data_IF_368060020500
#
_entry.id   IF_368060020500
#
_cell.length_a   1.000
_cell.length_b   1.000
_cell.length_c   1.000
_cell.angle_alpha   90.00
_cell.angle_beta   90.00
_cell.angle_gamma   90.00
#
_symmetry.space_group_name_H-M   'P 1'
#
loop_
_entity.id
_entity.type
_entity.pdbx_description
1 polymer ?
#
# COMPACT_ATOMS: atom_id res chain seq x y z
N UNK A 1 17.26 -21.92 9.24
CA UNK A 1 16.70 -20.91 8.58
C UNK A 1 16.93 -19.29 9.37
N UNK A 2 17.86 -18.53 9.41
CA UNK A 2 17.83 -16.80 10.08
C UNK A 2 16.47 -16.30 9.77
N UNK A 3 15.81 -15.83 10.73
CA UNK A 3 14.32 -15.32 10.53
C UNK A 3 14.37 -13.73 10.73
N UNK A 4 14.29 -12.61 10.07
CA UNK A 4 13.93 -11.04 10.31
C UNK A 4 12.53 -11.52 10.28
N UNK A 5 12.11 -10.77 11.89
CA UNK A 5 10.45 -10.37 11.76
C UNK A 5 10.45 -8.60 12.05
N UNK A 6 9.90 -8.10 11.05
CA UNK A 6 9.47 -7.02 11.60
C UNK A 6 7.72 -6.38 11.47
N UNK A 7 7.75 -5.64 12.55
CA UNK A 7 6.86 -5.28 13.00
C UNK A 7 6.26 -3.91 12.87
N UNK A 8 5.39 -3.59 12.29
CA UNK A 8 4.40 -2.61 11.48
C UNK A 8 2.96 -2.37 11.82
N UNK A 9 2.49 -1.84 13.07
CA UNK A 9 0.88 -1.95 13.52
C UNK A 9 0.70 -0.67 12.11
N UNK A 10 1.19 0.15 11.64
CA UNK A 10 0.23 1.51 10.88
C UNK A 10 -1.00 0.15 9.69
N UNK A 11 -1.76 1.24 9.19
CA UNK A 11 -2.79 1.93 8.28
C UNK A 11 -1.97 0.97 6.91
N UNK A 12 -2.46 0.49 5.62
CA UNK A 12 -2.13 0.54 4.83
C UNK A 12 -1.32 1.46 4.43
N UNK A 13 -1.65 2.55 4.22
CA UNK A 13 -0.46 3.51 3.61
C UNK A 13 0.56 3.56 4.09
N UNK A 14 0.75 3.32 5.53
CA UNK A 14 2.30 3.58 6.36
C UNK A 14 2.55 2.54 5.92
N UNK A 15 2.17 1.21 6.02
CA UNK A 15 2.76 -0.30 5.85
C UNK A 15 3.79 -0.05 4.58
N UNK A 16 2.79 -0.08 3.39
CA UNK A 16 3.26 0.26 2.06
C UNK A 16 4.59 1.38 1.87
N UNK A 17 4.72 2.22 3.22
CA UNK A 17 5.79 3.23 2.84
C UNK A 17 7.32 1.89 3.61
N UNK A 18 6.70 1.58 4.24
CA UNK A 18 7.86 0.27 4.85
C UNK A 18 8.72 -0.70 3.38
N UNK A 19 8.05 -0.49 2.42
CA UNK A 19 8.29 -1.49 1.23
C UNK A 19 9.85 -1.26 0.66
N UNK A 20 10.70 -0.19 0.49
CA UNK A 20 11.47 -0.07 0.60
C UNK A 20 12.76 -0.62 1.41
N UNK A 21 12.39 -0.51 2.92
CA UNK A 21 12.94 -0.58 4.39
C UNK A 21 12.64 -2.67 4.21
N UNK A 22 11.73 -3.03 3.98
CA UNK A 22 11.32 -4.36 4.22
C UNK A 22 12.23 -5.19 2.45
N UNK A 23 12.32 -4.40 1.10
CA UNK A 23 13.19 -5.00 0.38
C UNK A 23 14.62 -4.66 0.39
N UNK A 24 15.50 -3.85 1.55
CA UNK A 24 16.69 -3.49 1.89
C UNK A 24 16.72 -4.82 3.02
N UNK A 25 15.96 -5.25 3.53
CA UNK A 25 16.50 -6.27 4.61
C UNK A 25 15.96 -7.71 3.74
N UNK A 26 15.55 -8.11 3.40
CA UNK A 26 15.32 -8.96 2.10
C UNK A 26 16.84 -9.34 1.09
N UNK A 27 17.78 -7.59 0.68
CA UNK A 27 18.78 -7.66 -0.10
C UNK A 27 19.65 -8.26 1.09
N UNK A 28 19.92 -8.10 2.64
CA UNK A 28 20.66 -8.22 3.34
C UNK A 28 20.84 -9.86 3.59
N UNK A 29 19.54 -10.18 3.39
CA UNK A 29 19.30 -11.79 4.11
C UNK A 29 18.59 -12.57 3.00
N UNK A 30 19.44 -12.75 1.78
CA UNK A 30 18.69 -13.05 0.42
C UNK A 30 17.79 -14.73 1.20
N UNK A 31 18.78 -15.30 1.97
CA UNK A 31 18.37 -17.27 2.30
C UNK A 31 17.60 -17.05 3.89
N UNK A 32 17.75 -15.75 3.88
CA UNK A 32 16.83 -15.23 5.39
C UNK A 32 14.76 -15.93 4.97
N UNK A 33 13.98 -16.13 6.24
CA UNK A 33 12.88 -15.66 6.16
C UNK A 33 12.51 -14.17 6.67
N UNK A 34 11.96 -13.04 5.87
CA UNK A 34 10.92 -12.28 5.95
C UNK A 34 9.98 -12.39 6.55
N UNK A 35 9.81 -12.33 7.82
CA UNK A 35 8.19 -12.41 8.97
C UNK A 35 7.86 -10.62 8.59
N UNK A 36 6.63 -10.58 8.57
CA UNK A 36 5.81 -9.21 8.28
C UNK A 36 4.56 -9.53 9.43
N UNK A 37 4.79 -8.71 11.01
CA UNK A 37 3.91 -8.60 11.81
C UNK A 37 3.36 -7.28 11.51
N UNK A 38 1.57 -7.55 11.05
CA UNK A 38 1.30 -5.94 10.44
C UNK A 38 -0.09 -6.67 10.70
N UNK A 39 -1.25 -5.29 10.45
CA UNK A 39 -2.87 -5.87 10.03
C UNK A 39 -2.82 -7.26 9.08
N UNK A 40 -3.73 -8.83 9.63
CA UNK A 40 -3.54 -9.27 8.96
C UNK A 40 -3.62 -9.51 7.49
N UNK A 41 -4.63 -8.76 7.11
CA UNK A 41 -4.77 -8.29 5.37
C UNK A 41 -3.60 -7.35 4.94
N UNK A 42 -3.35 -6.75 4.95
CA UNK A 42 -2.32 -5.96 4.94
C UNK A 42 -0.54 -6.96 5.05
N UNK A 43 -0.35 -7.94 5.71
CA UNK A 43 0.53 -8.73 6.00
C UNK A 43 0.28 -9.82 4.76
N UNK A 44 -0.90 -10.60 4.67
CA UNK A 44 -1.31 -10.60 3.52
C UNK A 44 -0.99 -10.66 2.17
N UNK A 45 -1.64 -9.06 1.82
CA UNK A 45 -1.13 -8.58 0.78
C UNK A 45 0.36 -8.60 0.64
N UNK A 46 1.13 -8.12 0.93
CA UNK A 46 2.64 -8.08 1.07
C UNK A 46 3.54 -9.25 0.95
N UNK A 47 2.73 -10.54 1.67
CA UNK A 47 2.97 -11.32 1.12
C UNK A 47 2.47 -12.68 -0.14
N UNK A 48 1.51 -12.15 -0.42
CA UNK A 48 0.99 -12.39 -1.66
C UNK A 48 1.64 -11.49 -2.71
N UNK A 49 2.05 -10.23 -2.61
CA UNK A 49 3.13 -9.57 -3.53
C UNK A 49 4.38 -9.96 -3.53
N UNK A 50 4.90 -10.93 -2.81
CA UNK A 50 6.62 -11.17 -2.55
C UNK A 50 7.19 -10.67 -1.97
N UNK A 51 6.63 -9.44 -1.42
CA UNK A 51 7.44 -8.36 -0.60
C UNK A 51 8.31 -9.26 0.87
N UNK A 52 7.34 -10.16 1.37
CA UNK A 52 7.65 -10.88 2.39
C UNK A 52 7.44 -12.33 2.16
N UNK A 53 8.28 -13.39 2.95
CA UNK A 53 7.61 -15.13 3.09
C UNK A 53 6.33 -14.88 3.98
N UNK A 54 6.65 -14.24 5.00
CA UNK A 54 5.70 -14.98 6.26
C UNK A 54 4.81 -13.87 7.07
N UNK A 55 3.52 -13.41 6.69
CA UNK A 55 2.45 -12.71 7.39
C UNK A 55 2.30 -13.12 8.68
N UNK A 56 2.57 -12.18 9.63
CA UNK A 56 1.76 -12.67 10.97
C UNK A 56 0.90 -11.46 11.47
N UNK A 57 0.22 -12.09 12.09
CA UNK A 57 -1.07 -10.74 12.40
C UNK A 57 -0.07 -10.30 14.18
N UNK A 58 -0.27 -8.86 13.67
CA UNK A 58 0.50 -8.10 14.53
C UNK A 58 -0.37 -8.24 16.39
N UNK A 59 -1.49 -8.20 16.70
CA UNK A 59 -2.08 -8.51 17.63
C UNK A 59 -2.05 -9.34 18.30
N UNK A 60 -1.81 -10.59 17.45
CA UNK A 60 -1.29 -11.93 17.91
C UNK A 60 -0.39 -12.57 18.44
N UNK A 61 0.89 -11.46 18.73
CA UNK A 61 2.23 -11.44 18.97
C UNK A 61 2.31 -11.84 20.46
N UNK A 62 1.26 -11.02 21.21
CA UNK A 62 1.35 -10.76 22.58
C UNK A 62 2.96 -9.56 23.17
N UNK A 63 2.53 -8.44 21.99
CA UNK A 63 3.47 -7.18 22.59
C UNK A 63 2.85 -6.15 23.34
N UNK A 64 1.82 -6.30 23.62
CA UNK A 64 1.56 -5.67 25.04
C UNK A 64 1.84 -5.99 26.35
N UNK A 65 2.38 -7.48 26.56
CA UNK A 65 3.14 -7.64 27.56
C UNK A 65 4.71 -7.28 28.00
N UNK A 66 5.21 -6.95 26.77
CA UNK A 66 6.54 -6.03 26.97
C UNK A 66 6.14 -4.45 27.83
N UNK A 67 5.15 -3.94 27.87
CA UNK A 67 4.59 -2.51 28.65
C UNK A 67 4.50 -2.97 30.47
N UNK A 68 4.75 -3.96 30.59
CA UNK A 68 4.83 -4.22 31.98
C UNK A 68 6.31 -4.81 32.36
N UNK A 69 6.40 -4.87 33.94
CA UNK A 69 7.88 -6.00 34.02
C UNK A 69 7.71 -6.73 33.85
N UNK A 70 6.67 -7.71 34.54
CA UNK A 70 6.38 -8.95 34.07
C UNK A 70 5.26 -10.09 33.59
N UNK A 71 5.15 -9.07 32.73
CA UNK A 71 4.93 -9.81 31.06
C UNK A 71 5.33 -10.86 30.49
N UNK A 72 4.81 -11.74 29.73
CA UNK A 72 5.27 -13.06 29.77
C UNK A 72 6.07 -12.48 28.12
N UNK A 73 6.95 -13.50 27.73
CA UNK A 73 8.11 -12.89 26.77
C UNK A 73 7.24 -13.33 25.48
N UNK A 74 7.01 -12.44 24.47
CA UNK A 74 6.53 -13.29 22.82
C UNK A 74 7.49 -14.38 22.64
N UNK A 75 6.78 -15.34 22.23
CA UNK A 75 7.90 -16.44 21.91
C UNK A 75 8.60 -15.98 20.03
N UNK A 76 7.51 -15.21 19.52
CA UNK A 76 8.07 -15.05 18.07
C UNK A 76 9.33 -13.99 18.29
N UNK A 77 9.36 -13.51 19.15
CA UNK A 77 10.64 -12.73 19.35
C UNK A 77 11.96 -13.40 19.21
N UNK A 78 11.85 -14.54 20.69
CA UNK A 78 12.95 -15.36 20.87
C UNK A 78 13.42 -15.93 19.71
N UNK A 79 12.78 -16.53 18.65
CA UNK A 79 13.09 -17.04 17.40
C UNK A 79 13.81 -16.21 16.06
N UNK A 80 13.03 -15.37 16.19
CA UNK A 80 13.86 -14.27 15.45
C UNK A 80 15.11 -13.75 15.78
N UNK A 81 16.28 -14.26 14.77
CA UNK A 81 17.71 -14.16 14.72
C UNK A 81 17.60 -12.57 14.85
N UNK A 82 16.85 -11.86 13.88
CA UNK A 82 16.67 -9.98 13.86
C UNK A 82 15.49 -9.51 14.10
N UNK A 83 15.20 -8.62 14.68
CA UNK A 83 13.70 -7.94 14.80
C UNK A 83 14.19 -6.11 14.62
N UNK A 84 13.30 -6.34 14.00
CA UNK A 84 12.55 -4.40 13.89
C UNK A 84 11.15 -3.95 13.98
N UNK A 85 11.51 -3.54 14.75
CA UNK A 85 9.87 -2.85 15.30
C UNK A 85 9.70 -1.42 15.31
N UNK A 86 9.06 -0.93 15.02
CA UNK A 86 8.52 0.46 14.34
C UNK A 86 7.46 1.03 15.58
N UNK A 87 7.07 0.31 16.70
CA UNK A 87 6.21 0.19 17.44
C UNK A 87 6.92 0.43 19.04
N UNK A 88 6.45 0.98 19.81
CA UNK A 88 6.72 0.83 21.18
C UNK A 88 7.78 1.44 21.34
N UNK A 89 8.71 2.41 20.58
CA UNK A 89 9.95 2.91 20.74
C UNK A 89 9.96 4.00 21.51
N UNK A 90 8.39 4.68 21.87
CA UNK A 90 8.96 5.83 23.02
C UNK A 90 8.50 5.60 24.44
N UNK A 91 8.05 3.98 24.97
CA UNK A 91 7.99 3.47 26.08
C UNK A 91 9.21 2.88 26.79
N UNK A 92 9.90 3.27 27.42
CA UNK A 92 11.43 2.81 28.14
C UNK A 92 11.46 1.31 28.88
N UNK A 93 10.14 0.87 29.40
CA UNK A 93 9.86 -0.50 29.87
C UNK A 93 9.74 -1.42 28.41
N UNK A 94 8.99 -0.87 27.23
CA UNK A 94 8.90 -1.46 26.06
C UNK A 94 10.26 -1.46 25.19
N UNK A 95 10.70 -0.75 25.27
CA UNK A 95 12.62 -0.99 24.59
C UNK A 95 13.23 -1.57 25.53
N UNK A 96 13.92 -1.40 26.63
CA UNK A 96 14.35 -1.90 27.61
C UNK A 96 14.17 -3.65 27.45
N UNK A 97 13.23 -4.11 27.35
CA UNK A 97 12.56 -5.43 27.23
C UNK A 97 12.29 -6.37 26.44
N UNK A 98 11.89 -5.19 24.78
CA UNK A 98 12.20 -5.73 23.47
C UNK A 98 13.63 -6.00 23.39
N UNK A 99 14.45 -5.33 23.98
CA UNK A 99 16.14 -5.43 23.54
C UNK A 99 16.80 -6.55 24.46
N UNK A 100 16.34 -6.94 25.65
CA UNK A 100 16.63 -7.94 26.44
C UNK A 100 16.54 -9.30 25.79
N UNK A 101 15.24 -9.30 25.00
CA UNK A 101 14.63 -10.58 24.26
C UNK A 101 15.48 -10.92 23.03
N UNK A 102 15.81 -9.49 22.70
CA UNK A 102 16.57 -10.06 21.04
C UNK A 102 17.59 -8.67 20.97
N UNK A 103 18.77 -8.70 21.53
CA UNK A 103 19.77 -7.82 21.78
C UNK A 103 20.29 -6.93 20.04
N UNK A 104 19.95 -7.73 19.12
CA UNK A 104 20.36 -7.01 17.79
C UNK A 104 19.01 -6.78 17.32
N UNK A 105 17.55 -5.91 18.21
CA UNK A 105 16.77 -5.42 17.33
C UNK A 105 16.69 -3.64 17.57
N UNK A 106 16.44 -3.27 16.20
CA UNK A 106 15.87 -2.18 16.17
C UNK A 106 14.99 -1.66 16.82
N UNK A 107 14.48 -0.72 17.48
CA UNK A 107 13.29 -0.12 18.01
C UNK A 107 13.48 1.09 17.61
N UNK A 108 12.82 1.35 16.85
CA UNK A 108 12.60 3.00 15.83
C UNK A 108 11.43 3.56 16.48
N UNK A 109 11.60 5.06 16.34
CA UNK A 109 9.87 5.63 16.21
C UNK A 109 9.35 5.85 15.28
N UNK A 110 8.28 6.11 14.99
CA UNK A 110 7.45 6.76 13.79
C UNK A 110 8.32 7.74 13.28
N UNK A 111 8.42 7.68 12.10
CA UNK A 111 9.21 9.08 11.02
C UNK A 111 8.77 10.20 11.44
N UNK A 112 9.42 11.22 12.02
CA UNK A 112 9.37 12.79 12.18
C UNK A 112 8.49 13.43 10.87
N UNK A 113 8.35 14.63 11.32
CA UNK A 113 7.60 15.47 9.78
C UNK A 113 9.04 15.73 9.42
N UNK A 114 10.13 15.80 9.20
CA UNK A 114 11.04 15.69 8.33
C UNK A 114 11.47 14.87 7.27
N UNK A 115 11.19 15.59 6.30
CA UNK A 115 11.80 13.78 5.17
C UNK A 115 10.56 13.34 5.11
N UNK A 116 11.00 12.37 3.99
CA UNK A 116 10.24 11.32 3.28
C UNK A 116 9.90 9.76 4.63
N UNK A 117 8.69 9.26 4.97
CA UNK A 117 8.56 7.86 5.82
C UNK A 117 9.59 7.49 5.36
N UNK A 118 9.50 7.01 4.04
CA UNK A 118 10.18 5.83 3.46
C UNK A 118 11.78 5.86 3.65
N UNK A 119 12.48 7.01 3.39
CA UNK A 119 13.59 6.97 3.73
C UNK A 119 14.23 7.04 4.69
N UNK A 120 13.35 7.47 6.35
CA UNK A 120 13.82 7.36 7.53
C UNK A 120 13.25 5.85 7.67
N UNK A 121 12.39 4.92 7.51
CA UNK A 121 12.29 3.66 7.49
C UNK A 121 13.32 2.96 6.99
N UNK A 122 14.13 2.90 5.94
CA UNK A 122 15.11 2.75 5.25
C UNK A 122 16.39 2.80 6.25
N UNK A 123 16.61 3.91 6.75
CA UNK A 123 18.30 4.30 7.28
C UNK A 123 17.70 3.63 8.66
N UNK A 124 16.21 3.44 9.40
CA UNK A 124 16.39 2.62 10.77
C UNK A 124 16.68 1.01 10.65
N UNK A 125 16.50 0.40 9.16
CA UNK A 125 16.94 -0.59 8.97
C UNK A 125 18.50 -0.84 8.89
N UNK A 126 19.32 -0.12 8.93
CA UNK A 126 21.08 0.49 8.44
C UNK A 126 21.02 0.02 6.91
N UNK A 127 20.39 0.46 5.83
CA UNK A 127 20.48 1.12 4.82
C UNK A 127 20.59 2.37 4.07
N UNK A 128 20.99 2.60 2.87
CA UNK A 128 20.72 4.07 2.54
C UNK A 128 19.95 3.81 2.01
N UNK A 129 19.24 5.36 1.70
CA UNK A 129 18.35 5.71 1.11
C UNK A 129 18.52 5.41 -0.31
N UNK A 130 17.85 4.83 -1.04
CA UNK A 130 18.05 4.45 -2.37
C UNK A 130 17.11 4.30 -3.61
N UNK A 131 17.07 4.63 -4.84
CA UNK A 131 16.08 4.40 -6.17
C UNK A 131 15.54 3.26 -6.41
N UNK A 132 16.44 2.12 -5.99
CA UNK A 132 16.21 0.76 -6.25
C UNK A 132 15.17 0.24 -5.39
N UNK A 133 15.27 0.80 -4.11
CA UNK A 133 13.90 0.21 -3.33
C UNK A 133 12.57 0.80 -3.48
N UNK A 134 12.67 1.70 -4.33
CA UNK A 134 11.16 2.55 -4.47
C UNK A 134 10.53 1.74 -6.29
N UNK A 135 10.80 0.46 -6.98
CA UNK A 135 10.46 -0.04 -8.09
C UNK A 135 9.11 -0.36 -7.78
N UNK A 136 8.27 -0.25 -8.53
CA UNK A 136 6.98 -0.29 -8.04
C UNK A 136 6.64 -1.34 -7.88
N UNK A 137 5.58 -1.98 -7.02
CA UNK A 137 5.31 -3.57 -6.60
C UNK A 137 4.18 -4.17 -7.87
N UNK A 138 4.85 -4.92 -8.54
CA UNK A 138 4.66 -5.71 -9.89
C UNK A 138 3.83 -6.81 -9.16
N UNK A 139 2.51 -7.30 -9.05
CA UNK A 139 1.53 -8.48 -8.83
C UNK A 139 2.32 -9.74 -9.65
N UNK A 140 2.48 -10.38 -8.89
CA UNK A 140 2.60 -12.01 -9.66
C UNK A 140 1.36 -12.22 -10.62
N UNK A 141 1.43 -13.11 -11.67
CA UNK A 141 0.82 -13.59 -12.54
C UNK A 141 -0.36 -14.47 -12.04
N UNK A 142 -0.42 -14.96 -10.93
CA UNK A 142 -1.38 -15.62 -10.57
C UNK A 142 -2.56 -14.16 -10.29
N UNK A 143 -1.89 -13.63 -9.22
CA UNK A 143 -2.78 -12.12 -8.71
C UNK A 143 -3.39 -11.08 -9.45
N UNK A 144 -2.54 -11.27 -10.65
CA UNK A 144 -3.05 -10.36 -12.13
C UNK A 144 -4.06 -11.14 -12.72
N UNK A 145 -4.22 -12.52 -12.96
CA UNK A 145 -5.29 -13.37 -13.02
C UNK A 145 -6.43 -13.43 -12.35
N UNK A 146 -6.23 -13.36 -11.29
CA UNK A 146 -7.57 -13.05 -9.93
C UNK A 146 -8.20 -11.71 -10.19
N UNK A 147 -7.51 -10.55 -10.53
CA UNK A 147 -7.95 -9.58 -10.80
C UNK A 147 -8.22 -9.52 -12.31
N UNK A 148 -8.24 -10.06 -12.73
CA UNK A 148 -8.72 -10.04 -14.47
C UNK A 148 -10.43 -11.00 -14.25
N UNK A 149 -10.18 -12.12 -13.86
CA UNK A 149 -11.26 -12.83 -13.42
C UNK A 149 -12.57 -12.48 -12.73
N UNK A 150 -11.99 -11.72 -11.80
CA UNK A 150 -13.56 -10.95 -10.64
C UNK A 150 -13.74 -9.35 -11.37
N UNK A 151 -13.09 -9.05 -12.38
CA UNK A 151 -13.26 -8.08 -12.95
C UNK A 151 -14.03 -8.12 -13.97
N UNK A 152 -13.72 -9.70 -14.90
CA UNK A 152 -14.55 -10.01 -15.59
C UNK A 152 -16.15 -10.37 -15.77
N UNK A 153 -16.05 -11.09 -13.77
CA UNK A 153 -17.50 -11.02 -13.03
C UNK A 153 -18.29 -9.85 -13.04
N UNK A 154 -17.74 -8.77 -12.84
CA UNK A 154 -18.20 -7.34 -12.71
C UNK A 154 -18.74 -6.98 -14.18
N UNK A 155 -18.37 -7.79 -15.05
CA UNK A 155 -18.56 -7.26 -16.65
C UNK A 155 -17.65 -6.29 -17.52
N UNK A 156 -16.33 -6.68 -17.57
CA UNK A 156 -15.54 -5.86 -17.83
C UNK A 156 -14.86 -7.06 -19.06
N UNK A 157 -14.87 -6.81 -20.19
CA UNK A 157 -14.94 -7.36 -21.14
C UNK A 157 -13.15 -7.67 -21.70
N UNK A 158 -12.20 -7.46 -20.92
CA UNK A 158 -10.82 -7.13 -21.25
C UNK A 158 -10.26 -6.23 -22.48
N UNK A 159 -11.45 -6.15 -23.15
CA UNK A 159 -10.90 -5.25 -24.49
C UNK A 159 -10.32 -3.73 -24.32
N UNK A 160 -10.92 -3.05 -22.84
CA UNK A 160 -11.02 -1.14 -23.27
C UNK A 160 -10.16 -0.97 -21.54
N UNK A 161 -9.33 -0.41 -21.92
CA UNK A 161 -7.92 -0.16 -20.84
C UNK A 161 -9.34 0.13 -19.82
N UNK A 162 -8.47 0.22 -18.55
CA UNK A 162 -9.17 0.56 -17.00
C UNK A 162 -8.64 1.37 -16.74
N UNK A 163 -9.72 2.72 -16.19
CA UNK A 163 -8.99 3.62 -14.70
C UNK A 163 -9.73 3.33 -13.24
N UNK A 164 -8.70 2.92 -12.35
CA UNK A 164 -9.33 2.71 -11.28
C UNK A 164 -9.36 4.13 -10.49
N UNK A 165 -10.75 4.23 -9.58
CA UNK A 165 -10.41 5.30 -9.11
C UNK A 165 -11.61 5.25 -7.55
N UNK A 166 -10.54 6.28 -6.63
CA UNK A 166 -11.00 5.51 -5.04
C UNK A 166 -11.48 7.19 -4.74
N UNK A 167 -12.89 7.90 -4.65
CA UNK A 167 -12.85 9.01 -3.99
C UNK A 167 -13.52 8.89 -2.62
N UNK A 168 -12.51 8.12 -1.81
CA UNK A 168 -12.43 8.29 -0.71
C UNK A 168 -11.15 8.64 -0.09
N UNK A 169 -11.34 8.37 1.21
CA UNK A 169 -10.45 9.68 2.19
C UNK A 169 -10.70 9.17 3.50
N UNK A 170 -9.32 9.03 4.42
CA UNK A 170 -10.06 9.15 5.75
C UNK A 170 -10.35 10.46 6.55
N UNK A 171 -10.54 11.32 6.20
CA UNK A 171 -11.71 12.55 6.87
C UNK A 171 -12.28 12.88 5.35
N UNK A 172 -13.23 13.94 5.34
CA UNK A 172 -13.88 14.46 4.77
C UNK A 172 -13.32 15.77 3.47
N UNK A 173 -11.91 16.43 4.67
CA UNK A 173 -11.63 17.39 4.01
C UNK A 173 -10.33 17.21 3.08
N UNK A 174 -10.25 15.79 3.25
CA UNK A 174 -9.04 14.89 2.14
C UNK A 174 -9.66 14.69 1.14
N UNK A 175 -11.20 14.46 0.86
CA UNK A 175 -11.99 13.95 -0.17
C UNK A 175 -11.24 15.35 -1.72
N UNK A 176 -11.38 14.58 -2.44
CA UNK A 176 -11.72 15.53 -3.80
C UNK A 176 -13.28 15.73 -4.17
N UNK A 177 -13.20 16.77 -4.83
CA UNK A 177 -15.03 16.68 -5.53
C UNK A 177 -15.35 15.72 -6.57
N UNK A 178 -16.59 15.15 -6.41
CA UNK A 178 -17.66 14.19 -7.39
C UNK A 178 -17.00 14.62 -8.45
N UNK A 179 -17.13 15.97 -8.90
CA UNK A 179 -17.01 16.70 -10.55
C UNK A 179 -16.27 16.92 -11.08
N UNK A 180 -14.74 17.41 -9.97
CA UNK A 180 -13.41 16.86 -10.20
C UNK A 180 -12.98 15.37 -11.28
N UNK A 181 -13.39 14.58 -10.02
CA UNK A 181 -13.57 13.38 -10.92
C UNK A 181 -13.97 12.68 -12.02
N UNK A 182 -15.66 13.60 -11.99
CA UNK A 182 -16.14 13.47 -12.91
C UNK A 182 -15.73 14.15 -14.55
N UNK A 183 -15.44 15.61 -14.38
CA UNK A 183 -14.75 15.65 -14.96
C UNK A 183 -12.96 15.16 -15.86
N UNK A 184 -12.65 15.12 -15.37
CA UNK A 184 -11.16 14.09 -15.25
C UNK A 184 -11.38 13.10 -16.12
N UNK A 185 -12.39 12.09 -15.83
CA UNK A 185 -12.56 11.16 -16.73
C UNK A 185 -13.69 10.94 -17.55
N UNK A 186 -14.44 12.11 -17.79
CA UNK A 186 -14.93 12.59 -19.15
C UNK A 186 -13.64 13.16 -20.26
N UNK A 187 -12.72 13.73 -19.84
CA UNK A 187 -11.62 13.65 -20.36
C UNK A 187 -11.12 12.38 -20.92
N UNK A 188 -10.60 11.62 -19.87
CA UNK A 188 -10.09 10.98 -20.49
C UNK A 188 -11.00 9.15 -21.17
N UNK A 189 -11.90 9.35 -21.44
CA UNK A 189 -12.82 8.78 -21.91
C UNK A 189 -13.63 9.48 -22.87
N UNK A 190 -12.92 10.89 -23.33
CA UNK A 190 -13.07 11.28 -24.40
C UNK A 190 -11.97 10.80 -26.08
N UNK A 191 -10.73 10.04 -25.38
CA UNK A 191 -9.60 9.85 -25.85
C UNK A 191 -9.70 8.33 -26.38
N UNK A 192 -10.59 7.76 -26.26
CA UNK A 192 -11.23 6.60 -26.92
C UNK A 192 -12.22 5.93 -25.67
N UNK A 193 -12.01 4.10 -26.17
CA UNK A 193 -12.44 2.88 -25.24
C UNK A 193 -12.05 2.94 -24.22
N UNK A 194 -13.18 3.68 -22.59
CA UNK A 194 -12.44 3.14 -21.39
C UNK A 194 -13.22 2.78 -20.60
N UNK A 195 -12.98 1.67 -20.07
CA UNK A 195 -13.95 0.94 -18.57
C UNK A 195 -13.34 2.31 -17.31
N UNK A 196 -14.27 2.29 -16.42
CA UNK A 196 -14.20 2.95 -14.99
C UNK A 196 -14.29 2.25 -14.21
N UNK A 197 -13.19 1.48 -13.14
CA UNK A 197 -13.77 0.93 -11.78
C UNK A 197 -13.96 2.00 -10.37
N UNK A 198 -14.45 1.88 -10.10
CA UNK A 198 -14.85 3.07 -8.42
C UNK A 198 -15.20 1.68 -7.33
N UNK A 199 -13.92 2.61 -6.61
CA UNK A 199 -13.45 0.97 -5.87
C UNK A 199 -14.31 1.89 -4.17
N UNK A 200 -14.62 1.36 -3.32
CA UNK A 200 -15.66 1.29 -2.28
C UNK A 200 -15.13 1.24 -1.16
N UNK A 201 -14.13 2.32 -0.15
CA UNK A 201 -13.98 1.03 0.83
C UNK A 201 -15.57 1.03 1.87
N UNK A 202 -15.22 0.63 3.21
CA UNK A 202 -16.39 0.46 4.05
C UNK A 202 -16.87 1.92 4.61
N UNK A 203 -15.88 2.88 4.47
CA UNK A 203 -16.40 4.64 4.77
C UNK A 203 -16.49 5.51 3.62
N UNK A 204 -16.72 4.86 2.56
CA UNK A 204 -16.54 5.68 0.78
C UNK A 204 -17.83 6.00 0.33
N UNK A 205 -19.25 5.12 1.03
CA UNK A 205 -20.29 5.19 0.10
C UNK A 205 -20.95 6.05 -0.02
N UNK A 206 -20.81 7.66 1.50
CA UNK A 206 -21.45 8.64 0.55
C UNK A 206 -20.16 9.71 -0.58
N UNK A 207 -19.09 8.77 -1.14
CA UNK A 207 -18.23 9.46 -1.66
C UNK A 207 -18.24 8.89 -3.21
N UNK A 208 -18.55 7.73 -3.57
CA UNK A 208 -18.84 6.69 -4.32
C UNK A 208 -20.43 7.36 -4.73
N UNK A 209 -21.65 7.44 -3.61
CA UNK A 209 -22.62 7.80 -4.24
C UNK A 209 -22.82 9.11 -4.76
N UNK A 210 -22.14 10.44 -4.37
CA UNK A 210 -22.03 11.47 -5.14
C UNK A 210 -21.17 11.34 -6.69
N UNK A 211 -20.38 10.25 -6.62
CA UNK A 211 -19.73 10.18 -7.78
C UNK A 211 -20.32 9.44 -8.87
N UNK A 212 -20.94 8.62 -8.33
CA UNK A 212 -21.56 7.73 -9.45
C UNK A 212 -22.44 7.90 -10.39
N UNK A 213 -23.78 8.73 -10.03
CA UNK A 213 -24.59 9.41 -11.23
C UNK A 213 -24.21 10.65 -12.32
N UNK A 214 -22.11 11.44 -11.70
CA UNK A 214 -21.85 12.29 -12.65
C UNK A 214 -20.59 11.54 -13.46
N UNK A 215 -20.73 10.72 -13.62
CA UNK A 215 -20.13 9.63 -14.72
C UNK A 215 -20.33 9.66 -15.94
N UNK A 216 -19.91 10.17 -17.03
CA UNK A 216 -20.43 10.03 -18.26
C UNK A 216 -20.94 8.19 -18.84
N UNK A 217 -20.10 7.17 -18.45
CA UNK A 217 -20.37 6.21 -18.24
C UNK A 217 -20.75 5.26 -17.52
N UNK A 218 -21.32 4.05 -17.99
CA UNK A 218 -21.88 3.05 -16.62
C UNK A 218 -20.29 2.59 -16.09
N UNK A 219 -19.91 3.12 -14.92
CA UNK A 219 -18.80 2.45 -13.87
C UNK A 219 -18.66 0.87 -13.54
N UNK A 220 -17.97 -0.09 -13.61
CA UNK A 220 -17.99 -0.63 -12.76
C UNK A 220 -17.94 -0.51 -10.83
N UNK A 221 -18.83 -1.11 -9.58
CA UNK A 221 -18.59 -0.42 -8.79
C UNK A 221 -17.32 -1.85 -7.99
N UNK A 222 -16.65 -2.26 -7.14
CA UNK A 222 -15.49 -2.69 -6.72
C UNK A 222 -16.18 -2.43 -5.41
N UNK A 223 -17.07 -2.86 -4.24
CA UNK A 223 -17.04 -2.97 -2.75
C UNK A 223 -15.99 -4.13 -2.03
N UNK A 224 -15.46 -2.91 -0.94
CA UNK A 224 -14.86 -3.45 0.11
C UNK A 224 -14.07 -4.92 -0.40
N UNK A 225 -13.53 -5.47 -1.72
CA UNK A 225 -12.85 -6.98 -2.02
C UNK A 225 -11.65 -7.29 -0.75
N UNK A 226 -12.17 -8.28 -0.08
CA UNK A 226 -11.16 -8.62 0.88
C UNK A 226 -9.24 -8.64 0.43
N UNK A 227 -8.45 -8.08 1.05
CA UNK A 227 -7.31 -8.45 1.15
C UNK A 227 -6.65 -10.05 0.93
N UNK A 228 -6.17 -10.76 -0.14
CA UNK A 228 -5.34 -9.66 -0.74
C UNK A 228 -5.95 -9.71 -2.39
N UNK A 229 -6.57 -9.36 -2.40
CA UNK A 229 -7.06 -8.44 -3.43
C UNK A 229 -5.90 -7.18 -4.20
N UNK A 230 -5.43 -7.53 -5.35
CA UNK A 230 -4.28 -6.79 -5.81
C UNK A 230 -5.20 -5.43 -5.82
N UNK A 231 -4.35 -4.27 -4.65
CA UNK A 231 -4.20 -3.43 -5.53
C UNK A 231 -3.20 -3.21 -6.66
N UNK A 232 -2.88 -4.33 -6.86
CA UNK A 232 -2.02 -4.02 -8.23
C UNK A 232 -2.47 -4.39 -9.78
N UNK A 233 -3.86 -3.28 -9.45
CA UNK A 233 -4.18 -2.64 -10.62
C UNK A 233 -3.61 -1.26 -11.07
N UNK A 234 -2.47 -0.98 -9.34
CA UNK A 234 -1.63 0.52 -9.90
C UNK A 234 -0.79 0.42 -10.40
N UNK A 235 -0.28 -0.32 -11.44
CA UNK A 235 0.96 -0.47 -11.98
C UNK A 235 1.40 0.91 -12.91
N UNK A 236 1.71 2.06 -12.06
CA UNK A 236 2.03 3.34 -12.79
C UNK A 236 2.65 3.42 -14.30
N UNK A 237 1.89 3.37 -15.21
CA UNK A 237 2.92 4.51 -16.13
C UNK A 237 2.19 6.03 -16.21
N UNK A 238 2.69 6.62 -15.74
CA UNK A 238 2.70 8.05 -15.43
C UNK A 238 3.08 8.75 -16.85
N UNK A 239 1.99 9.06 -17.62
CA UNK A 239 1.41 9.97 -18.84
C UNK A 239 1.22 10.82 -18.34
N UNK A 240 2.03 12.39 -17.88
CA UNK A 240 1.76 13.60 -18.23
C UNK A 240 0.87 13.94 -19.11
N UNK A 241 -0.74 14.19 -18.92
CA UNK A 241 -1.74 14.55 -19.56
C UNK A 241 -0.44 15.83 -20.75
N UNK A 242 -0.81 16.04 -22.08
CA UNK A 242 -0.14 16.93 -22.93
C UNK A 242 -0.24 18.56 -22.15
N UNK A 243 0.62 18.98 -22.35
CA UNK A 243 -0.17 20.91 -21.51
C UNK A 243 -1.22 21.52 -22.13
N UNK A 244 -2.46 20.91 -22.41
CA UNK A 244 -3.80 21.18 -22.98
C UNK A 244 -4.58 21.48 -21.89
N UNK A 245 -4.29 20.46 -20.35
CA UNK A 245 -5.15 20.40 -19.46
C UNK A 245 -4.81 21.46 -18.63
N UNK A 246 -3.69 22.10 -18.45
CA UNK A 246 -3.22 23.07 -17.55
C UNK A 246 -3.77 24.31 -17.36
N UNK A 247 -4.46 24.73 -18.53
CA UNK A 247 -5.24 26.05 -18.60
C UNK A 247 -6.92 25.95 -18.02
N UNK A 248 -7.25 24.47 -17.27
CA UNK A 248 -8.58 25.11 -17.31
C UNK A 248 -9.11 24.98 -15.33
N UNK A 249 -7.81 24.56 -15.13
CA UNK A 249 -7.68 24.87 -13.13
C UNK A 249 -6.99 26.00 -12.71
N UNK A 250 -7.30 27.16 -12.84
CA UNK A 250 -6.92 28.66 -12.29
C UNK A 250 -6.64 28.78 -10.59
N UNK A 251 -6.36 27.56 -9.80
CA UNK A 251 -6.20 27.58 -8.59
C UNK A 251 -5.08 26.41 -8.28
N UNK A 252 -4.03 27.42 -7.51
CA UNK A 252 -3.03 26.72 -7.10
C UNK A 252 -3.18 25.77 -5.94
N UNK A 253 -3.94 24.69 -6.03
CA UNK A 253 -4.34 23.65 -5.36
C UNK A 253 -2.78 22.90 -4.88
N UNK A 254 -1.91 22.88 -3.83
CA UNK A 254 -1.09 22.05 -3.17
C UNK A 254 -1.95 21.49 -2.11
N UNK A 255 -2.22 20.34 -2.61
CA UNK A 255 -2.77 18.74 -1.61
C UNK A 255 -4.18 18.52 -1.69
N UNK A 256 -4.20 18.33 -3.32
CA UNK A 256 -5.48 16.67 -2.99
C UNK A 256 -5.22 16.11 -4.43
N UNK A 257 -4.37 15.05 -3.71
CA UNK A 257 -3.69 13.77 -4.84
C UNK A 257 -4.80 13.05 -4.90
N UNK A 258 -5.92 13.12 -6.18
CA UNK A 258 -6.62 12.76 -6.61
C UNK A 258 -5.96 11.21 -7.47
N UNK A 259 -5.88 9.94 -7.13
CA UNK A 259 -5.10 8.85 -7.33
C UNK A 259 -5.98 8.07 -8.73
N UNK A 260 -5.74 8.54 -9.91
CA UNK A 260 -5.96 7.85 -11.18
C UNK A 260 -5.13 7.12 -11.67
N UNK A 261 -5.58 5.27 -11.90
CA UNK A 261 -4.57 4.70 -12.18
C UNK A 261 -4.88 4.32 -13.38
N UNK A 262 -4.05 4.08 -14.76
CA UNK A 262 -4.77 3.61 -16.13
C UNK A 262 -3.82 2.52 -15.88
N UNK A 263 -4.27 1.44 -16.38
CA UNK A 263 -3.55 -0.31 -17.00
C UNK A 263 -3.55 -0.21 -18.43
N UNK A 264 -2.74 -0.65 -18.70
CA UNK A 264 -2.56 -0.94 -20.08
C UNK A 264 -2.16 -2.18 -20.40
N UNK A 265 -3.35 -2.68 -21.21
CA UNK A 265 -3.22 -4.41 -21.34
C UNK A 265 -2.54 -4.89 -22.75
N UNK A 266 -1.88 -4.22 -23.47
CA UNK A 266 -1.03 -4.49 -24.57
C UNK A 266 0.24 -4.84 -24.40
N UNK A 267 0.48 -5.64 -23.89
CA UNK A 267 1.83 -6.30 -24.53
C UNK A 267 2.17 -6.56 -25.82
N UNK A 268 2.30 -5.28 -26.61
CA UNK A 268 3.06 -6.08 -27.86
C UNK A 268 4.40 -5.55 -28.27
N UNK A 269 5.51 -6.89 -27.64
CA UNK A 269 6.96 -6.44 -28.02
C UNK A 269 6.74 -6.01 -29.28
N UNK A 270 7.89 -4.60 -29.60
CA UNK A 270 7.65 -4.57 -30.63
C UNK A 270 9.29 -5.19 -30.83
N UNK A 271 10.11 -6.12 -31.54
CA UNK A 271 11.24 -6.20 -32.40
C UNK A 271 10.93 -4.58 -33.13
#
# INVERSE_FOLDING_TARGET
>A
MARTLVVHPGALGDVLLAVPALRALRAAAPDGELALAAQPRIAALLAALGVVDRPLAFDGLGLDALFTEDGAAPGALRDAARVVCWFGARDPVFVRRLTALAPGAVVAPPAGRDGPVWEHLVLTVGAAPDARWRAPLAPPPPLVADGRRRLGALGWDGRAPLVVVHPGAGSAAKRWAAEGFAAALGGLAADGPLGIVVHQGPADADAVGALLPRLPRAALTLEAPSLPWPRACWSSRWRRPSAATSSACGAPCRASWARIAAWDAGGRGRG
#
